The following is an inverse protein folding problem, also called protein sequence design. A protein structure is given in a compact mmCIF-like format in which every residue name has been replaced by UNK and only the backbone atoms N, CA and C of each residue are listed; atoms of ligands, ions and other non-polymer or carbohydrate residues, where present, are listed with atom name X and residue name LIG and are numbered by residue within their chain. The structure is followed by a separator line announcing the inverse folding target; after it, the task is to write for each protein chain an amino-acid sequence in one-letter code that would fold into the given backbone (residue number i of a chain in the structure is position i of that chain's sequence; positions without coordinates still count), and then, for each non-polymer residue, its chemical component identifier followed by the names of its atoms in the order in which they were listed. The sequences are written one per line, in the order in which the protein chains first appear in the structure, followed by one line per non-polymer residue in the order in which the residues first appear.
data_IF_651467234796
#
_entry.id   IF_651467234796
#
_cell.length_a   1.000
_cell.length_b   1.000
_cell.length_c   1.000
_cell.angle_alpha   90.00
_cell.angle_beta   90.00
_cell.angle_gamma   90.00
#
_symmetry.space_group_name_H-M   'P 1'
#
loop_
_entity.id
_entity.type
_entity.pdbx_description
1 polymer ?
#
# COMPACT_ATOMS: atom_id res chain seq x y z
N UNK A 1 -5.73 36.67 -9.24
CA UNK A 1 -5.44 35.62 -9.59
C UNK A 1 -4.00 35.34 -9.73
N UNK A 2 -3.67 34.76 -8.79
CA UNK A 2 -1.92 33.90 -7.80
C UNK A 2 -1.55 32.42 -8.61
N UNK A 3 -0.96 32.77 -9.35
CA UNK A 3 -0.48 31.23 -9.79
C UNK A 3 0.04 31.27 -7.98
N UNK A 4 -0.06 29.68 -7.72
CA UNK A 4 0.52 29.40 -6.49
C UNK A 4 2.02 28.71 -6.98
N UNK A 5 3.29 29.03 -6.78
CA UNK A 5 4.59 28.55 -7.10
C UNK A 5 4.52 26.72 -7.32
N UNK A 6 4.78 26.61 -8.10
CA UNK A 6 5.40 24.97 -8.54
C UNK A 6 6.27 24.35 -7.25
N UNK A 7 4.93 23.77 -6.30
CA UNK A 7 5.91 23.17 -5.27
C UNK A 7 6.00 21.48 -5.41
N UNK A 8 6.15 20.77 -6.43
CA UNK A 8 6.62 19.72 -6.83
C UNK A 8 8.14 19.65 -6.56
N UNK A 9 9.30 20.06 -5.61
CA UNK A 9 9.88 19.28 -5.44
C UNK A 9 10.39 17.76 -5.44
N UNK A 10 10.68 17.29 -6.37
CA UNK A 10 11.58 15.70 -6.16
C UNK A 10 10.98 15.09 -4.92
N UNK A 11 10.23 14.36 -4.80
CA UNK A 11 9.69 13.88 -3.38
C UNK A 11 9.97 12.44 -3.58
N UNK A 12 10.14 11.79 -2.33
CA UNK A 12 10.80 10.62 -2.84
C UNK A 12 9.74 9.35 -2.71
N UNK A 13 9.82 8.98 -3.91
CA UNK A 13 8.49 7.79 -4.32
C UNK A 13 8.86 7.03 -2.80
N UNK A 14 7.94 6.06 -3.00
CA UNK A 14 7.27 4.99 -1.60
C UNK A 14 6.94 3.67 -2.32
N UNK A 15 6.84 2.97 -1.40
CA UNK A 15 6.58 1.07 -2.05
C UNK A 15 7.83 0.78 -3.20
N UNK A 16 6.88 0.38 -3.76
CA UNK A 16 7.61 -0.70 -5.15
C UNK A 16 7.89 0.33 -5.85
N UNK A 17 6.99 1.39 -6.10
CA UNK A 17 7.81 2.82 -7.08
C UNK A 17 8.80 2.97 -6.93
N UNK A 18 9.43 3.10 -5.37
CA UNK A 18 10.75 3.59 -5.21
C UNK A 18 12.04 2.37 -5.96
N UNK A 19 11.40 1.63 -5.51
CA UNK A 19 12.37 0.00 -5.87
C UNK A 19 12.10 0.20 -7.42
N UNK A 20 11.95 0.71 -7.84
CA UNK A 20 11.31 0.65 -9.51
C UNK A 20 12.18 2.03 -10.25
N UNK A 21 12.24 3.26 -9.57
CA UNK A 21 12.61 4.16 -10.30
C UNK A 21 13.84 4.61 -9.25
N UNK A 22 14.39 3.97 -8.44
CA UNK A 22 16.05 4.72 -7.74
C UNK A 22 16.45 3.80 -8.48
N UNK A 23 17.32 4.11 -9.47
CA UNK A 23 18.63 4.03 -10.28
C UNK A 23 19.41 3.36 -9.23
N UNK A 24 19.46 4.60 -8.36
CA UNK A 24 20.93 4.36 -7.13
C UNK A 24 20.71 3.06 -5.94
N UNK A 25 19.79 2.28 -6.07
CA UNK A 25 19.37 1.78 -5.02
C UNK A 25 20.40 0.31 -5.06
N UNK A 26 20.70 0.60 -3.33
CA UNK A 26 22.06 -0.51 -3.60
C UNK A 26 21.54 -2.01 -3.33
N UNK A 27 20.29 -2.12 -3.62
CA UNK A 27 19.93 -3.42 -3.35
C UNK A 27 19.45 -4.39 -5.23
N UNK A 28 19.73 -3.04 -5.86
CA UNK A 28 19.84 -3.36 -7.12
C UNK A 28 20.87 -4.01 -7.80
N UNK A 29 22.08 -3.82 -7.26
CA UNK A 29 23.24 -4.73 -7.50
C UNK A 29 22.74 -5.57 -7.67
N UNK A 30 23.67 -6.68 -8.51
CA UNK A 30 23.87 -8.03 -8.99
C UNK A 30 24.10 -8.58 -7.37
N UNK A 31 23.52 -9.93 -6.92
CA UNK A 31 23.56 -10.40 -6.02
C UNK A 31 25.65 -11.01 -6.06
N UNK A 32 26.00 -11.42 -7.56
CA UNK A 32 27.51 -11.70 -7.58
C UNK A 32 27.86 -10.77 -9.09
N UNK A 33 28.76 -10.79 -9.30
CA UNK A 33 29.81 -10.23 -10.40
C UNK A 33 29.44 -11.06 -11.87
N UNK A 34 29.11 -12.91 -11.58
CA UNK A 34 28.22 -13.21 -12.68
C UNK A 34 27.11 -13.76 -13.10
N UNK A 35 25.88 -12.97 -12.24
CA UNK A 35 24.60 -12.92 -12.38
C UNK A 35 24.21 -11.43 -13.00
N UNK A 36 22.98 -11.17 -13.26
CA UNK A 36 22.57 -9.64 -13.56
C UNK A 36 21.04 -9.86 -12.53
N UNK A 37 21.16 -10.89 -11.58
CA UNK A 37 19.77 -11.04 -10.94
C UNK A 37 20.16 -10.05 -9.80
N UNK A 38 19.64 -9.37 -9.28
CA UNK A 38 19.50 -8.35 -7.89
C UNK A 38 18.97 -8.57 -6.68
N UNK A 39 19.85 -7.96 -5.87
CA UNK A 39 19.70 -9.10 -4.70
C UNK A 39 17.79 -8.96 -4.54
N UNK A 40 17.36 -7.85 -4.76
CA UNK A 40 15.86 -7.47 -4.60
C UNK A 40 14.94 -8.82 -5.39
N UNK A 41 15.59 -8.92 -6.50
CA UNK A 41 15.10 -10.30 -7.62
C UNK A 41 14.79 -11.12 -6.61
N UNK A 42 16.16 -11.82 -6.44
CA UNK A 42 16.36 -12.70 -5.87
C UNK A 42 15.28 -13.12 -4.18
N UNK A 43 14.80 -12.01 -3.78
CA UNK A 43 14.33 -11.68 -2.66
C UNK A 43 13.08 -12.08 -3.02
N UNK A 44 12.48 -11.09 -4.29
CA UNK A 44 11.13 -11.52 -4.66
C UNK A 44 10.68 -12.74 -4.91
N UNK A 45 11.70 -13.78 -5.62
CA UNK A 45 11.61 -15.07 -5.81
C UNK A 45 10.78 -15.88 -4.77
N UNK A 46 12.47 -15.57 -4.10
CA UNK A 46 12.24 -16.67 -2.79
C UNK A 46 10.85 -16.60 -2.06
N UNK A 47 10.57 -15.03 -1.72
CA UNK A 47 9.16 -14.89 -1.22
C UNK A 47 8.06 -15.60 -2.03
N UNK A 48 8.01 -15.20 -3.24
CA UNK A 48 7.33 -15.79 -4.07
C UNK A 48 7.15 -17.33 -3.94
N UNK A 49 8.29 -18.31 -3.86
CA UNK A 49 8.25 -19.88 -3.37
C UNK A 49 8.05 -19.72 -1.96
N UNK A 50 7.67 -18.79 -1.15
CA UNK A 50 7.78 -19.26 0.93
C UNK A 50 6.26 -18.94 0.27
N UNK A 51 5.35 -17.92 -0.34
CA UNK A 51 4.02 -17.91 -0.40
C UNK A 51 3.36 -19.01 -0.97
N UNK A 52 3.44 -19.49 -2.13
CA UNK A 52 3.03 -20.31 -3.32
C UNK A 52 3.31 -21.69 -2.19
N UNK A 53 4.21 -22.00 -1.79
CA UNK A 53 4.59 -23.66 -1.07
C UNK A 53 4.02 -23.29 0.83
N UNK A 54 3.47 -22.08 0.75
CA UNK A 54 3.28 -22.37 2.74
C UNK A 54 4.93 -22.50 3.40
N UNK A 55 5.70 -22.50 2.65
CA UNK A 55 7.29 -22.52 3.20
C UNK A 55 7.44 -21.96 4.46
N UNK A 56 8.06 -22.50 6.21
CA UNK A 56 8.03 -21.92 7.12
C UNK A 56 9.65 -20.94 7.12
N UNK A 57 9.40 -20.11 8.27
CA UNK A 57 10.64 -19.15 8.36
C UNK A 57 11.81 -19.83 8.65
N UNK A 58 11.64 -21.03 9.42
CA UNK A 58 12.64 -21.88 9.20
C UNK A 58 13.01 -22.77 8.26
N UNK A 59 12.21 -23.24 7.63
CA UNK A 59 12.24 -23.51 6.18
C UNK A 59 13.25 -22.81 5.51
N UNK A 60 12.63 -21.36 5.11
CA UNK A 60 13.03 -20.53 4.12
C UNK A 60 14.43 -20.05 4.94
N UNK A 61 15.30 -20.65 5.82
CA UNK A 61 16.29 -19.75 6.37
C UNK A 61 17.25 -20.99 5.94
N UNK A 62 16.67 -21.73 6.14
CA UNK A 62 17.85 -23.56 5.03
C UNK A 62 17.67 -23.02 3.94
N UNK A 63 16.80 -22.92 3.16
CA UNK A 63 16.46 -22.66 1.75
C UNK A 63 17.94 -21.49 1.11
N UNK A 64 18.09 -20.13 2.68
CA UNK A 64 19.30 -19.18 2.45
C UNK A 64 19.98 -19.61 2.70
N UNK A 65 20.48 -20.63 3.77
CA UNK A 65 22.03 -21.23 3.58
C UNK A 65 22.62 -22.34 2.70
N UNK A 66 21.52 -23.15 1.79
CA UNK A 66 21.51 -23.70 0.69
C UNK A 66 22.16 -22.70 -0.61
N UNK A 67 21.39 -21.71 -0.44
CA UNK A 67 21.86 -20.45 -1.81
C UNK A 67 23.44 -19.90 -1.62
N UNK A 68 23.44 -19.38 0.00
CA UNK A 68 24.96 -19.49 -0.26
C UNK A 68 25.88 -19.95 -0.10
N UNK A 69 25.44 -21.54 0.54
CA UNK A 69 26.57 -22.44 0.52
C UNK A 69 27.12 -22.81 -1.45
N UNK A 70 26.34 -22.40 -2.43
CA UNK A 70 25.97 -23.01 -3.99
C UNK A 70 26.97 -21.66 -4.75
N UNK A 71 26.51 -20.36 -3.82
CA UNK A 71 27.14 -19.03 -4.52
C UNK A 71 28.30 -19.03 -4.77
N UNK A 72 28.98 -18.08 -5.44
CA UNK A 72 30.11 -17.77 -5.16
C UNK A 72 30.82 -16.93 -3.67
N UNK A 73 32.14 -16.82 -3.44
CA UNK A 73 31.98 -16.10 -1.73
C UNK A 73 31.99 -14.82 -1.75
N UNK A 74 32.14 -13.68 -2.59
CA UNK A 74 31.72 -12.73 -3.04
C UNK A 74 29.90 -12.20 -3.25
N UNK A 75 29.62 -13.17 -3.07
CA UNK A 75 27.89 -13.00 -3.20
C UNK A 75 27.38 -12.29 -2.12
N UNK A 76 26.46 -11.08 -2.04
CA UNK A 76 25.66 -10.47 -1.28
C UNK A 76 24.32 -11.56 -0.88
N UNK A 77 24.34 -12.61 -1.05
CA UNK A 77 22.45 -12.74 -0.90
C UNK A 77 22.27 -12.73 0.36
N UNK A 78 21.10 -12.46 0.86
CA UNK A 78 20.59 -12.71 2.39
C UNK A 78 20.95 -13.72 3.20
N UNK A 79 21.42 -13.51 4.52
CA UNK A 79 22.15 -14.61 4.93
C UNK A 79 20.88 -15.17 6.25
N UNK A 80 19.85 -13.89 6.28
CA UNK A 80 18.86 -14.26 7.75
C UNK A 80 17.52 -13.95 7.17
N UNK A 81 16.69 -14.08 7.36
CA UNK A 81 15.39 -13.62 7.31
C UNK A 81 14.88 -11.81 7.77
N UNK A 82 15.66 -11.57 8.65
CA UNK A 82 16.08 -10.08 9.39
C UNK A 82 16.47 -9.61 7.87
N UNK A 83 17.75 -10.37 7.52
CA UNK A 83 18.31 -9.33 5.80
C UNK A 83 17.30 -9.30 4.73
N UNK A 84 16.24 -10.03 4.67
CA UNK A 84 14.85 -10.31 3.36
C UNK A 84 14.11 -9.24 4.41
N UNK A 85 13.50 -9.26 5.25
CA UNK A 85 12.87 -7.86 6.00
C UNK A 85 13.18 -6.73 6.04
N UNK A 86 14.66 -6.58 6.34
CA UNK A 86 15.50 -5.06 6.00
C UNK A 86 15.95 -4.98 4.63
N UNK A 87 15.46 -5.60 3.24
CA UNK A 87 15.86 -5.39 2.23
C UNK A 87 14.45 -5.44 1.87
N UNK A 88 13.58 -5.83 2.19
CA UNK A 88 12.26 -5.59 1.76
C UNK A 88 11.51 -4.35 2.56
N UNK A 89 11.54 -3.86 3.78
CA UNK A 89 11.29 -3.01 4.83
C UNK A 89 10.62 -1.44 4.35
N UNK A 90 10.92 -1.54 2.78
CA UNK A 90 10.30 -0.58 1.99
C UNK A 90 9.28 -1.00 1.17
N UNK A 91 8.97 -2.51 1.24
CA UNK A 91 7.97 -3.24 0.47
C UNK A 91 7.28 -3.46 1.53
N UNK A 92 7.07 -4.15 2.82
CA UNK A 92 6.37 -4.44 3.74
C UNK A 92 6.08 -2.97 4.62
N UNK A 93 5.10 -2.46 4.79
CA UNK A 93 5.10 -1.62 5.91
C UNK A 93 5.45 -1.85 7.45
N UNK A 94 6.70 -1.34 8.03
CA UNK A 94 7.13 -1.34 8.97
C UNK A 94 7.60 -0.05 9.76
N UNK A 95 7.02 0.25 10.87
CA UNK A 95 7.10 1.27 11.61
C UNK A 95 8.41 2.21 11.71
N UNK A 96 9.42 1.46 10.81
CA UNK A 96 10.55 1.98 10.53
C UNK A 96 10.74 2.84 9.20
N UNK A 97 10.01 2.50 8.12
CA UNK A 97 9.52 2.71 6.96
C UNK A 97 9.74 4.70 7.00
N UNK A 98 9.86 4.82 5.69
CA UNK A 98 10.02 6.82 5.48
C UNK A 98 8.92 7.28 5.75
N UNK A 99 8.04 6.53 4.93
CA UNK A 99 6.64 7.20 5.02
C UNK A 99 5.61 7.11 6.32
N UNK A 100 6.16 6.06 7.18
CA UNK A 100 5.72 5.92 8.65
C UNK A 100 6.40 7.13 9.36
N UNK A 101 7.90 7.42 8.89
CA UNK A 101 8.07 8.69 9.81
C UNK A 101 7.84 9.65 9.05
N UNK A 102 7.25 10.02 7.95
CA UNK A 102 6.68 11.40 7.71
C UNK A 102 5.09 11.44 8.24
N UNK A 103 4.46 10.31 8.39
CA UNK A 103 2.96 10.19 8.81
C UNK A 103 3.37 10.88 10.70
N UNK A 104 3.96 9.93 11.03
CA UNK A 104 4.37 10.05 12.76
C UNK A 104 4.27 12.05 12.49
N UNK A 105 5.43 12.48 11.66
CA UNK A 105 5.78 13.67 11.40
C UNK A 105 4.35 14.70 11.79
N UNK A 106 3.79 14.30 10.38
CA UNK A 106 2.67 15.10 9.96
C UNK A 106 1.62 15.07 11.04
N UNK A 107 0.92 13.63 11.62
CA UNK A 107 -0.04 13.44 12.42
C UNK A 107 0.02 13.33 13.34
N UNK A 108 1.49 13.19 13.87
CA UNK A 108 1.96 13.07 15.77
C UNK A 108 1.77 11.67 15.87
N UNK A 109 2.64 11.27 17.09
CA UNK A 109 3.60 9.75 17.26
C UNK A 109 2.25 8.75 18.05
N UNK A 110 0.69 9.91 18.58
CA UNK A 110 -0.35 8.77 18.52
C UNK A 110 -1.62 8.99 17.82
N UNK A 111 -1.17 9.37 16.27
CA UNK A 111 -2.02 9.20 15.20
C UNK A 111 -2.15 7.71 15.48
N UNK A 112 -3.28 7.31 14.96
CA UNK A 112 -3.55 6.00 14.55
C UNK A 112 -3.76 5.65 12.85
N UNK A 113 -3.11 4.95 12.75
CA UNK A 113 -2.13 5.00 10.97
C UNK A 113 -3.19 4.01 10.68
N UNK A 114 -4.18 4.07 9.46
CA UNK A 114 -5.26 3.08 9.21
C UNK A 114 -4.43 3.49 7.63
N UNK A 115 -4.48 1.89 7.10
CA UNK A 115 -4.63 1.56 5.68
C UNK A 115 -6.03 0.89 5.02
N UNK A 116 -6.19 1.32 3.81
CA UNK A 116 -7.49 1.08 2.77
C UNK A 116 -7.62 0.60 1.87
N UNK A 117 -8.47 -0.15 1.61
CA UNK A 117 -8.28 -1.57 0.48
C UNK A 117 -10.39 -2.23 0.26
N UNK A 118 -10.06 -1.54 -1.29
CA UNK A 118 -11.58 -2.25 -1.42
C UNK A 118 -11.52 -3.05 -2.70
N UNK A 119 -12.40 -4.49 -2.56
CA UNK A 119 -11.95 -5.81 -3.77
C UNK A 119 -13.89 -6.38 -3.50
N UNK A 120 -13.84 -6.78 -4.81
CA UNK A 120 -14.96 -6.89 -5.55
C UNK A 120 -14.88 -8.53 -5.38
N UNK A 121 -15.92 -9.30 -4.30
CA UNK A 121 -16.03 -10.62 -4.07
C UNK A 121 -17.50 -10.90 -4.33
N UNK A 122 -17.45 -12.75 -4.84
CA UNK A 122 -19.18 -12.94 -4.92
C UNK A 122 -19.36 -13.32 -3.80
N UNK A 123 -20.46 -13.03 -3.01
CA UNK A 123 -20.69 -14.16 -1.51
C UNK A 123 -21.17 -15.44 -1.95
N UNK A 124 -21.88 -15.49 -3.00
CA UNK A 124 -23.13 -17.13 -3.47
C UNK A 124 -21.87 -18.27 -4.39
N UNK A 125 -20.89 -17.81 -4.29
CA UNK A 125 -19.71 -18.77 -5.01
C UNK A 125 -20.33 -19.35 -6.32
N UNK A 126 -21.45 -19.41 -6.57
CA UNK A 126 -21.99 -20.49 -8.19
C UNK A 126 -21.78 -20.05 -9.14
N UNK A 127 -22.12 -21.02 -9.79
CA UNK A 127 -21.27 -21.06 -11.43
C UNK A 127 -22.16 -19.99 -12.31
N UNK A 128 -23.32 -19.82 -11.78
CA UNK A 128 -24.45 -18.85 -12.87
C UNK A 128 -24.30 -17.73 -12.41
N UNK A 129 -23.81 -17.34 -11.03
CA UNK A 129 -23.78 -15.49 -10.23
C UNK A 129 -21.93 -15.41 -10.86
N UNK A 130 -21.47 -16.44 -11.25
CA UNK A 130 -20.06 -16.03 -11.49
C UNK A 130 -20.07 -14.88 -12.43
N UNK A 131 -19.05 -13.62 -12.27
CA UNK A 131 -18.85 -13.00 -13.74
C UNK A 131 -20.12 -11.81 -13.58
N UNK A 132 -21.44 -11.94 -13.00
CA UNK A 132 -22.89 -11.31 -12.95
C UNK A 132 -22.91 -11.09 -11.74
N UNK A 133 -22.53 -11.82 -10.43
CA UNK A 133 -22.60 -10.85 -9.40
C UNK A 133 -21.27 -10.51 -8.51
N UNK A 134 -21.45 -9.56 -7.69
CA UNK A 134 -20.55 -9.02 -7.28
C UNK A 134 -20.66 -8.02 -5.99
N UNK A 135 -20.83 -8.18 -4.97
CA UNK A 135 -20.22 -7.08 -3.89
C UNK A 135 -18.51 -6.29 -3.86
N UNK A 136 -18.70 -5.75 -3.33
CA UNK A 136 -17.46 -4.57 -2.85
C UNK A 136 -17.01 -4.40 -1.61
N UNK A 137 -15.88 -4.57 -0.73
CA UNK A 137 -16.04 -4.47 0.70
C UNK A 137 -15.41 -3.58 0.26
N UNK A 138 -15.10 -2.53 1.50
CA UNK A 138 -14.41 -1.07 1.83
C UNK A 138 -13.74 -1.68 3.37
N UNK A 139 -12.53 -1.97 3.11
CA UNK A 139 -12.26 -2.52 4.28
C UNK A 139 -10.47 -1.82 4.81
N UNK A 140 -10.21 -1.96 6.12
CA UNK A 140 -9.39 -0.85 6.65
C UNK A 140 -8.46 -1.99 7.82
N UNK A 141 -7.26 -1.76 7.35
CA UNK A 141 -6.18 -2.30 9.05
C UNK A 141 -5.63 -1.10 9.28
N UNK A 142 -5.56 -1.57 10.65
CA UNK A 142 -5.07 -0.62 11.67
C UNK A 142 -3.53 -1.21 11.50
N UNK A 143 -2.71 0.36 11.17
CA UNK A 143 -1.64 -0.22 10.99
C UNK A 143 -0.21 -0.25 12.19
N UNK A 144 -0.62 0.66 13.70
CA UNK A 144 -0.55 0.53 14.90
C UNK A 144 -0.37 -0.62 15.30
N UNK A 145 -0.79 -1.79 14.86
CA UNK A 145 -0.61 -2.90 15.38
C UNK A 145 0.38 -3.77 15.03
N UNK A 146 0.96 -4.66 15.71
CA UNK A 146 1.73 -5.62 14.93
C UNK A 146 1.46 -6.23 13.61
N UNK A 147 2.28 -6.86 12.76
CA UNK A 147 2.08 -6.83 11.24
C UNK A 147 1.47 -8.46 11.37
N UNK A 148 2.04 -9.13 12.20
CA UNK A 148 0.97 -10.93 12.71
C UNK A 148 -0.45 -10.44 13.46
N UNK A 149 -0.88 -9.45 13.80
CA UNK A 149 -2.05 -9.16 13.98
C UNK A 149 -2.62 -8.30 13.59
N UNK A 150 -2.53 -7.36 12.91
CA UNK A 150 -3.40 -6.24 11.98
C UNK A 150 -4.16 -7.06 10.53
N UNK A 151 -3.77 -8.47 10.47
CA UNK A 151 -4.41 -8.90 9.26
C UNK A 151 -5.59 -10.28 9.76
N UNK A 152 -6.07 -10.10 10.90
CA UNK A 152 -6.81 -10.75 11.70
C UNK A 152 -8.49 -10.20 11.42
N UNK A 153 -9.21 -11.16 11.15
CA UNK A 153 -10.46 -11.18 10.89
C UNK A 153 -11.26 -10.07 12.50
N UNK A 154 -10.98 -10.47 13.60
CA UNK A 154 -11.17 -9.58 14.45
C UNK A 154 -10.64 -8.10 14.53
N UNK A 155 -9.67 -7.46 14.05
CA UNK A 155 -8.99 -6.56 13.46
C UNK A 155 -8.99 -5.59 12.12
N UNK A 156 -9.29 -6.62 11.59
CA UNK A 156 -9.62 -5.59 10.08
C UNK A 156 -11.06 -5.37 10.02
N UNK A 157 -11.29 -3.83 9.72
CA UNK A 157 -12.72 -3.12 9.72
C UNK A 157 -13.07 -3.06 8.89
N UNK A 158 -14.19 -3.42 9.07
CA UNK A 158 -15.61 -3.19 7.34
C UNK A 158 -15.39 -1.35 7.42
N UNK A 159 -15.34 -0.73 6.56
CA UNK A 159 -15.56 0.65 6.64
C UNK A 159 -16.87 0.56 6.11
N UNK A 160 -16.62 0.03 4.35
CA UNK A 160 -18.27 -0.21 3.51
C UNK A 160 -18.57 -1.06 2.89
N UNK A 161 -19.94 -1.22 2.72
CA UNK A 161 -20.16 -2.34 1.83
C UNK A 161 -20.67 -2.14 0.59
N UNK A 162 -20.47 -1.99 -0.89
CA UNK A 162 -20.92 -1.51 -1.55
C UNK A 162 -21.63 -2.98 -2.49
N UNK A 163 -23.10 -3.02 -2.68
CA UNK A 163 -24.23 -4.11 -3.14
C UNK A 163 -24.19 -4.31 -4.91
N UNK A 164 -24.37 -5.42 -5.02
CA UNK A 164 -24.32 -5.76 -6.43
C UNK A 164 -26.05 -5.49 -6.86
N UNK A 165 -25.90 -5.42 -8.15
CA UNK A 165 -25.45 -7.07 -8.84
C UNK A 165 -24.16 -6.77 -9.45
N UNK A 166 -23.83 -5.71 -9.93
CA UNK A 166 -22.04 -5.64 -10.68
C UNK A 166 -21.36 -5.13 -10.14
N UNK A 167 -20.22 -5.18 -10.28
CA UNK A 167 -19.07 -3.97 -9.73
C UNK A 167 -19.27 -2.59 -10.05
N UNK A 168 -19.27 -1.63 -8.90
CA UNK A 168 -19.16 -0.38 -9.41
C UNK A 168 -18.34 0.23 -10.52
N UNK A 169 -19.06 1.06 -11.35
CA UNK A 169 -18.09 1.33 -12.64
C UNK A 169 -17.17 2.51 -12.31
N UNK A 170 -17.34 3.31 -10.81
CA UNK A 170 -16.59 3.89 -9.93
C UNK A 170 -16.50 4.19 -9.09
N UNK A 171 -15.67 3.76 -8.04
CA UNK A 171 -15.40 3.43 -6.34
C UNK A 171 -15.40 4.54 -6.05
N UNK A 172 -14.91 5.76 -6.51
CA UNK A 172 -14.17 7.04 -6.04
C UNK A 172 -16.05 7.83 -5.10
N UNK A 173 -17.05 7.53 -5.98
CA UNK A 173 -18.41 8.26 -5.28
C UNK A 173 -18.67 7.40 -4.02
N UNK A 174 -18.42 6.25 -3.83
CA UNK A 174 -18.79 5.31 -2.88
C UNK A 174 -17.73 5.66 -1.98
N UNK A 175 -16.16 6.10 -2.02
CA UNK A 175 -15.28 6.69 -1.28
C UNK A 175 -15.72 7.75 -0.74
N UNK A 176 -16.27 8.62 -0.94
CA UNK A 176 -16.55 10.10 -0.83
C UNK A 176 -17.36 10.31 0.80
N UNK A 177 -18.02 9.21 1.33
CA UNK A 177 -18.21 9.02 2.75
C UNK A 177 -16.80 9.06 4.04
N UNK A 178 -16.14 8.00 3.17
CA UNK A 178 -14.58 7.58 3.79
C UNK A 178 -13.88 8.20 4.29
N UNK A 179 -14.22 9.32 2.78
CA UNK A 179 -12.96 10.54 2.64
C UNK A 179 -13.58 11.73 3.64
N UNK A 180 -14.75 12.14 3.59
CA UNK A 180 -15.11 13.14 4.63
C UNK A 180 -15.31 12.64 5.84
N UNK A 181 -15.27 11.32 6.73
CA UNK A 181 -14.87 11.17 7.87
C UNK A 181 -13.34 11.30 8.31
N UNK A 182 -12.74 10.68 7.20
CA UNK A 182 -11.47 10.53 7.76
C UNK A 182 -10.59 12.28 7.42
N UNK A 183 -11.42 13.47 6.48
CA UNK A 183 -10.63 14.43 7.08
C UNK A 183 -11.19 15.09 8.73
N UNK A 184 -12.39 14.66 9.26
CA UNK A 184 -12.72 15.13 10.35
C UNK A 184 -11.45 14.33 11.23
N UNK A 185 -11.55 12.92 10.68
CA UNK A 185 -10.60 11.92 12.32
C UNK A 185 -9.29 12.59 11.91
N UNK A 186 -8.39 13.47 10.80
CA UNK A 186 -7.63 14.09 10.79
C UNK A 186 -7.25 14.98 11.69
N UNK A 187 -8.15 16.03 11.89
CA UNK A 187 -8.00 17.43 12.53
C UNK A 187 -8.10 16.78 14.20
N UNK A 188 -8.89 15.40 14.14
CA UNK A 188 -8.98 14.50 15.85
C UNK A 188 -10.08 14.63 16.67
N UNK A 189 -10.17 13.74 17.15
CA UNK A 189 -11.62 13.38 18.23
C UNK A 189 -10.88 13.03 19.53
N UNK A 190 -11.97 13.55 20.58
CA UNK A 190 -11.86 13.08 22.04
C UNK A 190 -12.30 11.59 22.21
N UNK A 191 -11.32 10.44 22.17
CA UNK A 191 -11.79 9.18 22.21
C UNK A 191 -11.33 8.80 23.64
N UNK A 192 -12.34 8.33 24.84
CA UNK A 192 -12.27 7.29 25.72
C UNK A 192 -11.07 6.60 25.62
N UNK A 193 -9.77 6.89 26.44
CA UNK A 193 -8.63 5.62 26.73
C UNK A 193 -9.22 4.59 27.42
N UNK A 194 -9.82 3.80 27.64
CA UNK A 194 -9.85 2.83 28.39
C UNK A 194 -8.59 2.56 29.56
N UNK A 195 -7.92 2.09 28.92
CA UNK A 195 -6.16 1.88 29.55
C UNK A 195 -5.72 2.75 30.89
N UNK A 196 -5.73 4.63 30.06
CA UNK A 196 -5.86 5.94 30.94
C UNK A 196 -7.03 6.07 31.73
N UNK A 197 -7.86 6.07 31.16
CA UNK A 197 -9.26 6.34 32.23
C UNK A 197 -9.37 7.78 32.17
N UNK A 198 -9.16 8.30 30.52
CA UNK A 198 -9.54 9.69 30.25
C UNK A 198 -9.56 10.02 28.91
N UNK A 199 -10.31 10.99 28.70
CA UNK A 199 -10.60 11.75 27.43
C UNK A 199 -9.52 12.19 26.64
N UNK A 200 -8.50 11.80 25.47
CA UNK A 200 -7.48 11.94 25.12
C UNK A 200 -7.83 12.28 23.56
N UNK A 201 -7.02 13.20 22.71
CA UNK A 201 -7.60 13.57 21.62
C UNK A 201 -6.89 12.55 20.81
N UNK A 202 -7.24 12.26 19.68
CA UNK A 202 -6.91 10.95 18.76
C UNK A 202 -7.24 11.38 17.52
N UNK A 203 -5.87 11.22 16.97
CA UNK A 203 -6.15 11.54 14.84
C UNK A 203 -6.13 10.44 14.78
N UNK A 204 -6.82 9.83 13.14
CA UNK A 204 -6.54 8.74 12.28
C UNK A 204 -6.30 9.58 11.04
N UNK A 205 -5.31 8.85 10.76
CA UNK A 205 -5.01 9.37 9.20
C UNK A 205 -4.48 8.11 8.26
N UNK A 206 -4.83 8.20 7.43
CA UNK A 206 -4.81 7.04 6.27
C UNK A 206 -3.39 7.39 5.48
N UNK A 207 -3.07 6.32 6.05
CA UNK A 207 -1.12 6.16 5.42
C UNK A 207 -1.08 5.36 4.13
N UNK A 208 -1.77 4.07 4.01
CA UNK A 208 -1.66 3.66 2.14
C UNK A 208 -3.18 2.90 2.07
N UNK A 209 -3.00 2.66 1.10
CA UNK A 209 -3.93 2.10 -0.03
C UNK A 209 -3.34 0.95 -0.85
N UNK A 210 -4.33 -0.15 -0.89
CA UNK A 210 -4.22 -1.47 -1.06
C UNK A 210 -5.17 -1.91 -2.05
N UNK A 211 -5.36 -1.95 -3.33
CA UNK A 211 -5.64 -2.34 -4.14
C UNK A 211 -5.38 -2.98 -5.44
N UNK A 212 -5.93 -4.10 -6.38
CA UNK A 212 -5.78 -5.08 -7.42
C UNK A 212 -5.51 -4.19 -8.66
N UNK A 213 -4.61 -4.37 -9.72
CA UNK A 213 -5.05 -2.92 -10.95
C UNK A 213 -6.68 -3.08 -11.05
N UNK A 214 -7.33 -4.14 -11.08
CA UNK A 214 -8.88 -3.66 -11.88
C UNK A 214 -9.85 -2.85 -10.47
N UNK A 215 -9.40 -2.59 -9.41
CA UNK A 215 -9.77 -1.73 -8.53
C UNK A 215 -8.88 -0.50 -8.60
N UNK A 216 -8.02 -0.18 -8.50
CA UNK A 216 -6.97 0.99 -8.67
C UNK A 216 -7.71 1.92 -9.86
N UNK A 217 -8.67 0.30 -11.18
CA UNK A 217 -8.77 1.31 -12.31
C UNK A 217 -10.11 1.86 -12.19
N UNK A 218 -11.14 1.31 -10.85
CA UNK A 218 -12.40 1.94 -10.90
C UNK A 218 -12.34 3.41 -9.62
N UNK A 219 -11.17 3.14 -8.97
CA UNK A 219 -10.83 4.49 -8.22
C UNK A 219 -10.10 5.76 -9.34
N UNK A 220 -9.97 5.34 -10.61
CA UNK A 220 -9.93 6.11 -11.78
C UNK A 220 -8.15 6.51 -12.02
N UNK A 221 -7.99 5.80 -11.07
CA UNK A 221 -5.87 6.17 -10.86
C UNK A 221 -5.29 5.75 -12.28
N UNK A 222 -5.89 4.48 -12.41
CA UNK A 222 -4.86 3.90 -13.98
C UNK A 222 -6.34 3.28 -15.05
N UNK A 223 -6.12 3.39 -16.32
CA UNK A 223 -7.03 2.45 -17.06
C UNK A 223 -6.16 1.57 -17.43
N UNK A 224 -6.85 0.20 -17.31
CA UNK A 224 -6.37 -0.69 -18.49
C UNK A 224 -6.39 -0.12 -20.18
N UNK A 225 -5.69 -0.23 -20.80
CA UNK A 225 -4.73 0.10 -22.01
C UNK A 225 -4.68 1.67 -22.01
N UNK A 226 -4.01 2.17 -20.40
CA UNK A 226 -3.59 3.72 -20.93
C UNK A 226 -2.33 3.54 -21.28
N UNK A 227 -1.78 4.81 -22.30
CA UNK A 227 -0.92 5.01 -22.17
C UNK A 227 0.51 4.91 -20.85
N UNK A 228 -0.57 5.68 -19.97
CA UNK A 228 0.17 5.50 -18.30
C UNK A 228 -0.37 4.38 -17.66
N UNK A 229 0.05 3.52 -17.66
CA UNK A 229 -0.98 1.88 -17.30
C UNK A 229 -0.03 1.53 -15.68
N UNK A 230 0.50 2.48 -14.98
CA UNK A 230 1.44 2.05 -13.94
C UNK A 230 1.16 3.28 -12.78
N UNK A 231 0.08 2.47 -11.63
CA UNK A 231 0.11 3.34 -10.87
C UNK A 231 1.02 4.58 -10.17
N UNK A 232 2.51 3.28 -9.75
CA UNK A 232 3.03 3.97 -9.41
C UNK A 232 4.74 5.01 -10.15
N UNK A 233 4.15 4.76 -11.33
CA UNK A 233 4.87 5.67 -12.57
C UNK A 233 4.90 7.05 -12.62
N UNK A 234 5.57 8.02 -12.80
CA UNK A 234 5.25 8.92 -13.38
C UNK A 234 6.09 9.38 -14.68
N UNK A 235 5.27 8.61 -15.64
CA UNK A 235 5.75 8.74 -17.05
C UNK A 235 5.39 10.67 -17.54
N UNK A 236 6.61 10.80 -18.11
CA UNK A 236 6.34 12.61 -18.36
C UNK A 236 5.90 12.25 -19.75
N UNK A 237 4.57 12.50 -19.57
CA UNK A 237 3.73 12.86 -20.68
C UNK A 237 1.87 13.05 -20.07
N UNK A 238 1.38 13.77 -19.81
CA UNK A 238 0.44 14.42 -19.82
C UNK A 238 -0.65 13.85 -18.87
N UNK A 239 -0.62 14.37 -17.76
CA UNK A 239 -2.43 13.85 -17.11
C UNK A 239 -2.20 12.41 -16.62
N UNK A 240 -1.50 12.47 -15.45
CA UNK A 240 -2.50 11.05 -14.20
C UNK A 240 -1.12 11.43 -13.09
N UNK A 241 -1.95 11.32 -11.91
CA UNK A 241 -1.36 11.27 -10.99
C UNK A 241 -1.02 10.13 -10.33
N UNK A 242 -0.11 10.60 -9.42
CA UNK A 242 0.82 8.98 -8.72
C UNK A 242 -0.18 8.53 -7.95
N UNK A 243 -0.41 7.14 -7.96
CA UNK A 243 -1.20 6.38 -6.95
C UNK A 243 -1.02 6.04 -4.95
N UNK A 244 0.07 6.50 -5.19
CA UNK A 244 0.79 6.44 -3.88
C UNK A 244 0.41 7.67 -3.10
N UNK A 245 -0.33 7.89 -2.37
CA UNK A 245 -0.12 9.94 -1.48
C UNK A 245 0.71 9.28 -0.90
N UNK A 246 1.91 10.46 -0.71
CA UNK A 246 2.57 10.38 0.21
C UNK A 246 1.98 10.44 1.38
N UNK A 247 0.87 11.53 1.85
CA UNK A 247 0.54 11.73 2.75
C UNK A 247 -0.98 12.05 2.69
N UNK A 248 -1.76 12.08 3.96
CA UNK A 248 -2.98 12.12 3.81
C UNK A 248 -3.71 13.56 3.18
N UNK A 249 -3.16 14.49 2.76
CA UNK A 249 -3.70 15.21 2.47
C UNK A 249 -3.43 15.29 0.75
N UNK A 250 -2.38 14.59 0.18
CA UNK A 250 -2.72 14.40 -1.25
C UNK A 250 -3.75 13.61 -1.37
N UNK A 251 -4.31 12.47 -0.55
CA UNK A 251 -4.92 11.41 -0.52
C UNK A 251 -6.41 12.47 -1.03
N UNK A 252 -6.51 13.44 0.26
CA UNK A 252 -7.73 14.39 0.16
C UNK A 252 -8.15 14.87 -1.10
N UNK A 253 -7.09 15.56 -1.83
CA UNK A 253 -6.84 16.30 -2.62
C UNK A 253 -7.45 16.01 -4.05
N UNK A 254 -6.86 14.62 -3.63
CA UNK A 254 -7.05 13.89 -5.51
C UNK A 254 -8.44 13.56 -5.47
N UNK A 255 -9.41 13.37 -4.41
CA UNK A 255 -10.61 12.66 -4.08
C UNK A 255 -11.55 14.01 -4.28
N UNK A 256 -11.05 15.27 -4.05
CA UNK A 256 -11.93 16.03 -3.84
C UNK A 256 -11.89 16.78 -4.95
N UNK A 257 -10.65 16.65 -6.05
CA UNK A 257 -10.71 17.51 -7.00
C UNK A 257 -11.22 16.67 -8.12
N UNK A 258 -11.50 15.08 -7.95
CA UNK A 258 -12.39 14.48 -9.08
C UNK A 258 -13.88 14.80 -9.08
N UNK A 259 -13.93 15.18 -7.46
CA UNK A 259 -15.29 15.56 -7.28
C UNK A 259 -15.83 16.72 -8.11
N UNK A 260 -14.61 17.75 -7.87
CA UNK A 260 -14.86 19.27 -8.00
C UNK A 260 -14.85 19.56 -9.82
N UNK A 261 -14.38 18.99 -10.68
CA UNK A 261 -13.69 18.65 -12.18
C UNK A 261 -14.86 18.38 -12.56
N UNK A 262 -16.49 17.63 -12.36
CA UNK A 262 -17.28 17.14 -13.10
C UNK A 262 -17.10 16.31 -13.89
N UNK A 263 -15.90 15.26 -13.88
CA UNK A 263 -15.85 13.99 -14.10
C UNK A 263 -16.96 13.17 -13.94
N UNK A 264 -18.25 13.52 -14.23
CA UNK A 264 -19.55 12.68 -13.92
C UNK A 264 -19.68 11.57 -14.71
#
# INVERSE_FOLDING_TARGET
MDVIPNICKEQPLTGLGRLLHNRDDSRRRPVHKQTDISQITFITLILKLKYKYSISEEDLLELLLLFQKIAPTDNILPQTTFDIDRLTKDLIVGHESSSWNAFVTEMGSKAIALSYCSDGFNPFHHIITQGTYSIWAQTGLILNLPAHMRVKTGTTLLLGLIFGPRAPKRLNLYNEILVNELVKLKDGLQVYNAASKQLEMTRVGLLYMVSDVPGIAKENRVQQNALNSCSHCIMQDIESGPALFPDFNSFIQFFTSDIENGLS
#
